data_IF_243144790306
#
_entry.id   IF_243144790306
#
_cell.length_a   1.000
_cell.length_b   1.000
_cell.length_c   1.000
_cell.angle_alpha   90.00
_cell.angle_beta   90.00
_cell.angle_gamma   90.00
#
_symmetry.space_group_name_H-M   'P 1'
#
loop_
_entity.id
_entity.type
_entity.pdbx_description
1 polymer ?
#
# COMPACT_ATOMS: atom_id res chain seq x y z
N UNK A 1 -13.18 8.19 6.64
CA UNK A 1 -13.50 6.63 6.30
C UNK A 1 -12.80 5.79 7.07
N UNK A 2 -14.04 4.83 7.38
CA UNK A 2 -14.16 3.55 8.03
C UNK A 2 -12.92 2.62 7.65
N UNK A 3 -11.78 2.24 8.41
CA UNK A 3 -10.96 1.19 8.13
C UNK A 3 -11.45 0.11 7.92
N UNK A 4 -11.07 0.06 6.08
CA UNK A 4 -11.46 -1.17 5.52
C UNK A 4 -10.67 -2.46 5.83
N UNK A 5 -9.87 -2.84 6.50
CA UNK A 5 -9.14 -3.57 7.27
C UNK A 5 -9.58 -4.83 8.55
N UNK A 6 -10.76 -3.69 8.90
CA UNK A 6 -11.35 -3.69 10.03
C UNK A 6 -12.57 -4.74 9.76
N UNK A 7 -13.19 -4.43 8.91
CA UNK A 7 -14.81 -4.21 7.91
C UNK A 7 -14.28 -5.69 6.49
N UNK A 8 -13.42 -6.19 6.80
CA UNK A 8 -12.87 -7.52 5.40
C UNK A 8 -12.26 -8.15 5.93
N UNK A 9 -12.56 -9.58 5.46
CA UNK A 9 -11.27 -10.44 5.80
C UNK A 9 -10.31 -10.25 4.97
N UNK A 10 -8.86 -10.40 4.95
CA UNK A 10 -7.68 -10.36 3.88
C UNK A 10 -8.14 -10.65 2.84
N UNK A 11 -8.18 -11.62 2.66
CA UNK A 11 -8.87 -12.05 1.13
C UNK A 11 -9.74 -11.27 0.46
N UNK A 12 -10.51 -10.72 0.85
CA UNK A 12 -11.57 -9.96 0.39
C UNK A 12 -10.82 -8.45 0.13
N UNK A 13 -9.76 -7.68 0.83
CA UNK A 13 -9.13 -7.24 0.55
C UNK A 13 -8.23 -7.05 -0.68
N UNK A 14 -7.28 -7.90 -0.34
CA UNK A 14 -6.73 -8.90 -1.66
C UNK A 14 -7.28 -8.86 -2.95
N UNK A 15 -8.57 -9.28 -3.08
CA UNK A 15 -9.24 -9.38 -4.15
C UNK A 15 -9.71 -7.81 -4.19
N UNK A 16 -10.00 -7.05 -3.56
CA UNK A 16 -10.26 -5.78 -3.78
C UNK A 16 -8.80 -4.94 -4.83
N UNK A 17 -7.74 -5.06 -4.23
CA UNK A 17 -6.46 -4.75 -4.34
C UNK A 17 -6.28 -4.89 -5.91
N UNK A 18 -6.34 -6.45 -6.32
CA UNK A 18 -6.19 -6.97 -7.58
C UNK A 18 -6.91 -6.52 -8.54
N UNK A 19 -8.57 -6.25 -8.09
CA UNK A 19 -9.56 -5.42 -9.39
C UNK A 19 -9.18 -4.08 -9.63
N UNK A 20 -8.92 -3.04 -8.63
CA UNK A 20 -7.99 -2.15 -8.58
C UNK A 20 -7.20 -2.10 -9.67
N UNK A 21 -5.97 -3.39 -9.20
CA UNK A 21 -4.46 -3.69 -9.85
C UNK A 21 -5.26 -3.50 -11.33
N UNK A 22 -6.07 -4.13 -11.75
CA UNK A 22 -6.61 -4.54 -13.18
C UNK A 22 -7.71 -3.41 -13.76
N UNK A 23 -8.04 -2.71 -13.02
CA UNK A 23 -9.09 -1.38 -13.31
C UNK A 23 -7.57 -0.27 -14.24
N UNK A 24 -6.43 -0.12 -13.31
CA UNK A 24 -5.51 0.69 -13.29
C UNK A 24 -4.55 0.36 -14.77
N UNK A 25 -3.99 -1.24 -14.75
CA UNK A 25 -3.56 -1.43 -16.03
C UNK A 25 -4.29 -1.78 -17.49
N UNK A 26 -5.54 -1.49 -17.36
CA UNK A 26 -6.60 -1.42 -18.28
C UNK A 26 -6.16 -3.22 -19.00
N UNK A 27 -6.07 -2.84 -20.35
CA UNK A 27 -6.30 -4.49 -21.37
C UNK A 27 -4.80 -5.09 -21.05
N UNK A 28 -4.31 -4.67 -20.13
CA UNK A 28 -2.47 -5.32 -19.55
C UNK A 28 -2.78 -5.83 -18.55
N UNK A 29 -3.91 -6.04 -17.87
CA UNK A 29 -4.47 -6.82 -16.85
C UNK A 29 -4.16 -7.96 -16.83
N UNK A 30 -3.90 -8.79 -17.40
CA UNK A 30 -3.68 -10.73 -17.68
C UNK A 30 -2.22 -10.74 -17.21
N UNK A 31 -1.43 -9.59 -16.54
CA UNK A 31 -0.17 -9.95 -16.39
C UNK A 31 0.33 -9.78 -14.67
N UNK A 32 -1.00 -10.10 -14.05
CA UNK A 32 -0.54 -10.46 -12.62
C UNK A 32 -0.90 -12.21 -12.27
N UNK A 33 0.97 -12.30 -11.84
CA UNK A 33 0.75 -14.24 -12.10
C UNK A 33 -0.33 -14.41 -11.06
N UNK A 34 -1.26 -15.64 -12.13
CA UNK A 34 -1.89 -16.44 -10.90
C UNK A 34 -1.02 -17.71 -10.96
N UNK A 35 -0.68 -18.15 -9.86
CA UNK A 35 -0.92 -19.34 -9.17
C UNK A 35 0.29 -20.18 -8.51
N UNK A 36 1.45 -20.08 -8.55
CA UNK A 36 2.38 -20.61 -7.97
C UNK A 36 2.83 -19.99 -6.45
N UNK A 37 2.75 -20.88 -5.70
CA UNK A 37 2.77 -20.45 -3.83
C UNK A 37 4.23 -19.95 -3.60
N UNK A 38 5.14 -19.53 -4.66
CA UNK A 38 6.28 -18.75 -4.47
C UNK A 38 5.96 -17.36 -5.25
N UNK A 39 4.77 -17.16 -5.88
CA UNK A 39 4.18 -15.81 -5.97
C UNK A 39 2.75 -15.68 -5.22
N UNK A 40 3.03 -15.56 -4.07
CA UNK A 40 1.65 -15.36 -3.47
C UNK A 40 1.81 -13.96 -3.12
N UNK A 41 1.00 -13.19 -3.11
CA UNK A 41 0.82 -11.74 -3.26
C UNK A 41 0.12 -11.44 -1.71
N UNK A 42 0.62 -10.75 -0.89
CA UNK A 42 0.09 -10.17 0.10
C UNK A 42 -0.09 -8.87 0.50
N UNK A 43 -1.12 -8.51 1.23
CA UNK A 43 -1.20 -7.15 1.63
C UNK A 43 0.44 -6.83 2.81
N UNK A 44 0.71 -5.28 2.14
CA UNK A 44 1.62 -4.45 2.59
C UNK A 44 0.84 -3.58 3.44
N UNK A 45 1.21 -3.25 4.43
CA UNK A 45 0.98 -2.09 5.45
C UNK A 45 2.12 -0.79 4.87
N UNK A 46 2.06 0.09 4.05
CA UNK A 46 3.02 0.74 3.77
C UNK A 46 3.82 1.93 4.97
N UNK A 47 2.72 2.80 5.22
CA UNK A 47 2.87 2.48 7.33
C UNK A 47 2.77 1.37 7.79
N UNK A 48 3.86 1.06 8.61
CA UNK A 48 3.89 -0.44 9.07
C UNK A 48 2.85 -0.82 10.08
N UNK A 49 2.72 -1.57 10.30
CA UNK A 49 1.83 -2.54 11.50
C UNK A 49 2.80 -2.34 12.45
N UNK A 50 3.01 -1.59 13.67
CA UNK A 50 4.05 -2.33 14.47
C UNK A 50 3.44 -3.03 15.99
N UNK A 51 4.21 -3.84 16.45
CA UNK A 51 3.57 -4.93 17.00
C UNK A 51 3.89 -4.82 18.36
N UNK A 52 5.08 -3.76 18.56
CA UNK A 52 5.69 -3.35 19.46
C UNK A 52 4.85 -1.92 20.17
N UNK A 53 4.54 -1.07 19.98
CA UNK A 53 3.61 -0.11 20.01
C UNK A 53 4.08 1.26 19.52
N UNK A 54 3.60 2.22 19.16
CA UNK A 54 3.89 3.52 18.48
C UNK A 54 4.58 4.60 19.05
N UNK A 55 4.82 5.18 18.62
CA UNK A 55 5.48 5.25 17.19
C UNK A 55 6.77 4.71 16.84
N UNK A 56 6.79 3.92 15.93
CA UNK A 56 8.21 3.14 15.12
C UNK A 56 9.11 4.65 14.90
N UNK A 57 10.77 3.62 15.77
CA UNK A 57 11.58 4.93 15.59
C UNK A 57 11.91 5.07 13.98
N UNK A 58 12.18 4.38 13.70
CA UNK A 58 12.85 4.67 12.11
C UNK A 58 11.95 5.54 11.40
N UNK A 59 10.31 5.22 11.30
CA UNK A 59 9.35 6.28 10.80
C UNK A 59 9.24 7.71 11.36
N UNK A 60 9.48 7.88 12.85
CA UNK A 60 10.06 8.95 13.73
C UNK A 60 10.68 9.81 12.56
N UNK A 61 12.14 9.39 12.94
CA UNK A 61 12.93 9.91 11.76
C UNK A 61 12.77 10.33 10.00
N UNK A 62 11.91 9.60 9.35
CA UNK A 62 10.88 10.45 8.17
C UNK A 62 10.24 11.32 8.68
N UNK A 63 9.57 10.95 9.53
CA UNK A 63 8.17 12.26 9.99
C UNK A 63 8.85 14.00 10.36
N UNK A 64 10.07 13.62 11.45
CA UNK A 64 11.26 14.56 11.34
C UNK A 64 11.54 15.00 10.66
N UNK A 65 12.14 14.78 9.52
CA UNK A 65 12.81 15.02 8.04
C UNK A 65 11.46 15.52 7.29
N UNK A 66 10.84 15.10 7.37
CA UNK A 66 9.21 16.09 6.16
C UNK A 66 8.75 17.05 7.26
N UNK A 67 9.45 17.08 8.49
CA UNK A 67 8.25 18.36 9.64
C UNK A 67 6.85 17.87 9.83
N UNK A 68 6.88 16.35 10.31
CA UNK A 68 5.47 15.84 10.41
C UNK A 68 5.61 15.48 11.74
N UNK A 69 6.78 15.34 12.64
CA UNK A 69 6.86 15.11 13.96
C UNK A 69 5.74 15.71 14.75
N UNK A 70 4.94 15.35 15.27
CA UNK A 70 3.62 15.69 15.94
C UNK A 70 2.64 14.81 16.40
N UNK A 71 2.04 15.27 17.58
CA UNK A 71 1.11 14.10 17.98
C UNK A 71 -0.35 14.23 17.29
N UNK A 72 -0.70 15.04 16.46
CA UNK A 72 -1.89 15.00 15.93
C UNK A 72 -1.33 14.54 14.34
N UNK A 73 -0.36 14.58 14.00
CA UNK A 73 0.27 13.18 12.49
C UNK A 73 0.30 11.80 13.22
N UNK A 74 1.08 11.77 14.40
CA UNK A 74 1.15 10.28 14.70
C UNK A 74 -0.67 9.29 14.97
N UNK A 75 -1.37 10.33 15.44
CA UNK A 75 -3.29 10.41 15.59
C UNK A 75 -3.51 9.85 14.43
N UNK A 76 -3.19 10.40 13.53
CA UNK A 76 -3.53 10.41 12.23
C UNK A 76 -3.10 9.46 11.54
N UNK A 77 -2.15 9.13 11.24
CA UNK A 77 -0.96 7.99 10.77
C UNK A 77 -2.39 6.33 11.53
N UNK A 78 -2.18 6.30 12.65
CA UNK A 78 -2.80 5.21 13.63
C UNK A 78 -4.21 5.36 12.99
N UNK A 79 -5.03 6.42 13.10
CA UNK A 79 -5.84 6.07 12.02
C UNK A 79 -6.28 5.57 10.78
N UNK A 80 -5.42 6.01 9.90
CA UNK A 80 -5.22 5.65 8.56
C UNK A 80 -4.58 4.46 8.48
N UNK A 81 -4.18 3.60 9.63
CA UNK A 81 -3.09 2.38 9.37
C UNK A 81 -3.60 1.52 8.52
N UNK A 82 -4.83 1.11 8.37
CA UNK A 82 -5.79 0.04 7.38
C UNK A 82 -6.32 0.99 6.74
N UNK A 83 -6.99 2.37 6.52
CA UNK A 83 -7.33 2.68 4.93
C UNK A 83 -6.55 1.93 3.91
N UNK A 84 -7.86 2.51 2.94
CA UNK A 84 -6.94 1.61 1.86
C UNK A 84 -5.82 2.17 1.06
N UNK A 85 -6.24 3.67 1.59
CA UNK A 85 -4.23 3.86 0.69
C UNK A 85 -3.33 4.03 1.30
N UNK A 86 -3.23 3.27 2.60
CA UNK A 86 -2.10 2.81 2.97
C UNK A 86 -1.73 1.16 2.89
N UNK A 87 -2.68 0.48 2.04
CA UNK A 87 -2.68 -0.97 1.63
C UNK A 87 -1.92 -1.37 0.08
N UNK A 88 -1.04 -2.00 0.19
CA UNK A 88 -0.95 -2.92 -1.15
C UNK A 88 -0.77 -3.80 -1.37
N UNK A 89 -0.69 -4.45 -2.33
CA UNK A 89 -0.51 -5.73 -2.68
C UNK A 89 0.85 -6.12 -3.83
N UNK A 90 1.45 -7.11 -2.75
CA UNK A 90 3.12 -7.44 -3.45
C UNK A 90 3.44 -8.15 -2.60
N UNK A 91 4.15 -9.18 -3.74
CA UNK A 91 4.91 -10.79 -3.20
C UNK A 91 4.90 -11.13 -1.87
N UNK A 92 5.08 -11.77 -1.23
CA UNK A 92 5.16 -12.43 -0.02
C UNK A 92 6.26 -12.18 0.63
N UNK A 93 7.31 -12.61 -0.41
CA UNK A 93 8.54 -12.41 0.04
C UNK A 93 9.10 -10.84 -0.25
N UNK A 94 9.09 -9.85 -0.59
CA UNK A 94 9.02 -8.71 -1.07
C UNK A 94 8.31 -7.99 0.44
N UNK A 95 6.89 -8.21 1.17
CA UNK A 95 6.46 -8.30 2.21
C UNK A 95 7.53 -8.48 3.39
N UNK A 96 7.55 -9.56 3.61
CA UNK A 96 8.95 -9.75 4.90
C UNK A 96 9.76 -9.25 4.45
N UNK A 97 10.29 -8.57 3.68
CA UNK A 97 11.96 -8.23 3.65
C UNK A 97 11.58 -6.76 3.88
N UNK A 98 10.50 -6.25 3.66
CA UNK A 98 10.21 -5.01 3.91
C UNK A 98 10.01 -4.36 5.33
N UNK A 99 9.30 -5.39 5.52
CA UNK A 99 8.69 -5.31 7.53
C UNK A 99 8.84 -3.55 7.77
N UNK A 100 9.11 -3.31 8.58
CA UNK A 100 8.87 -2.23 9.62
C UNK A 100 9.88 -1.28 8.85
N UNK A 101 10.52 -1.05 7.62
CA UNK A 101 11.05 -0.46 7.22
C UNK A 101 11.06 1.32 7.08
N UNK A 102 11.44 2.25 7.06
CA UNK A 102 11.19 4.06 7.29
C UNK A 102 10.51 4.09 5.60
N UNK A 103 9.81 4.65 5.20
CA UNK A 103 8.98 4.86 3.79
C UNK A 103 10.45 5.53 2.93
N UNK A 104 11.26 5.91 3.79
CA UNK A 104 12.60 6.27 2.76
C UNK A 104 13.44 5.12 2.22
N UNK A 105 13.25 4.00 2.61
CA UNK A 105 13.63 2.58 2.19
C UNK A 105 12.98 1.85 1.42
N UNK A 106 11.40 1.79 1.77
CA UNK A 106 10.40 1.42 1.24
C UNK A 106 10.18 1.71 -0.30
N UNK A 107 10.32 3.53 -0.48
CA UNK A 107 9.76 3.99 -1.53
C UNK A 107 10.81 3.46 -2.88
N UNK A 108 11.94 3.21 -2.47
CA UNK A 108 13.18 3.29 -3.42
C UNK A 108 13.39 1.38 -3.62
N UNK A 109 12.52 0.43 -3.23
CA UNK A 109 12.37 -0.54 -3.73
C UNK A 109 11.13 -0.95 -4.23
N UNK A 110 9.92 -0.33 -4.55
CA UNK A 110 8.83 0.14 -4.92
C UNK A 110 8.99 0.19 -6.35
N UNK A 111 8.73 -0.88 -7.17
CA UNK A 111 8.62 -0.93 -8.56
C UNK A 111 10.16 -0.97 -8.83
N UNK A 112 10.98 -1.34 -8.37
CA UNK A 112 12.42 -1.45 -9.07
C UNK A 112 12.56 -3.00 -9.31
N UNK A 113 13.01 -3.54 -10.37
CA UNK A 113 13.21 -4.60 -11.02
C UNK A 113 14.53 -5.34 -10.15
N UNK A 114 15.65 -4.18 -9.66
CA UNK A 114 17.22 -4.47 -9.85
C UNK A 114 17.76 -4.69 -8.18
N UNK A 115 17.17 -5.32 -7.26
CA UNK A 115 16.87 -4.99 -6.25
C UNK A 115 16.93 -6.64 -5.51
N UNK A 116 17.73 -7.01 -4.16
CA UNK A 116 17.66 -7.97 -3.91
C UNK A 116 15.80 -8.27 -3.52
N UNK A 117 15.37 -7.49 -3.37
CA UNK A 117 13.74 -7.12 -3.25
C UNK A 117 12.92 -7.30 -4.66
N UNK A 118 12.44 -8.02 -5.37
CA UNK A 118 11.87 -7.83 -6.63
C UNK A 118 10.33 -7.50 -6.61
N UNK A 119 10.07 -6.35 -6.33
CA UNK A 119 8.26 -5.97 -6.17
C UNK A 119 8.06 -5.79 -7.69
N UNK A 120 6.90 -6.20 -8.58
CA UNK A 120 6.94 -6.01 -9.83
C UNK A 120 6.59 -4.68 -10.17
N UNK A 121 6.54 -4.10 -11.42
CA UNK A 121 6.36 -3.15 -11.32
C UNK A 121 4.46 -2.90 -11.31
N UNK A 122 4.10 -2.89 -10.01
CA UNK A 122 2.49 -2.77 -10.13
C UNK A 122 1.68 -1.40 -10.27
N UNK A 123 0.87 -1.27 -11.37
CA UNK A 123 -0.39 0.26 -11.30
C UNK A 123 -0.21 1.07 -10.48
N UNK A 124 -0.88 0.09 -9.21
CA UNK A 124 -1.37 0.33 -7.91
C UNK A 124 -0.35 1.01 -7.06
N UNK A 125 0.76 1.08 -7.58
CA UNK A 125 1.63 1.30 -6.42
C UNK A 125 2.51 2.41 -7.32
N UNK A 126 2.18 3.15 -8.23
CA UNK A 126 2.84 3.94 -9.17
C UNK A 126 2.64 5.73 -8.54
N UNK A 127 1.33 5.77 -7.77
CA UNK A 127 1.09 6.78 -6.83
C UNK A 127 1.72 6.66 -5.63
N UNK A 128 2.52 5.83 -4.87
CA UNK A 128 3.56 5.50 -3.73
C UNK A 128 4.87 5.88 -4.55
N UNK A 129 5.18 5.75 -5.29
CA UNK A 129 6.81 5.54 -6.22
C UNK A 129 7.14 6.96 -6.37
N UNK A 130 6.23 7.72 -6.47
CA UNK A 130 5.92 9.40 -7.30
C UNK A 130 6.32 9.91 -5.03
N UNK A 131 6.03 9.63 -4.40
CA UNK A 131 5.67 10.53 -3.43
C UNK A 131 7.27 10.38 -2.79
N UNK A 132 7.65 12.31 -2.27
CA UNK A 132 8.55 11.78 -1.45
C UNK A 132 8.56 11.66 0.12
N UNK A 133 6.96 11.77 0.35
CA UNK A 133 6.92 11.31 1.61
C UNK A 133 5.85 10.41 2.13
N UNK A 134 5.08 10.06 3.50
CA UNK A 134 4.28 9.29 3.57
C UNK A 134 3.67 9.35 5.04
N UNK A 135 2.81 10.66 4.72
CA UNK A 135 1.24 10.88 5.65
C UNK A 135 0.30 10.87 5.59
N UNK A 136 -0.53 11.07 6.60
CA UNK A 136 -1.89 11.06 6.76
C UNK A 136 -2.35 11.56 5.69
N UNK A 137 -1.80 12.98 5.09
CA UNK A 137 -2.17 13.06 3.66
C UNK A 137 -2.35 12.33 2.61
N UNK A 138 -0.93 11.24 2.62
CA UNK A 138 -0.78 11.06 1.00
C UNK A 138 -1.36 9.82 1.25
N UNK A 139 -1.85 9.12 2.24
CA UNK A 139 -2.86 8.13 2.37
C UNK A 139 -3.98 8.31 2.25
N UNK A 140 -4.73 9.20 2.72
CA UNK A 140 -6.07 10.13 2.28
C UNK A 140 -5.77 10.38 1.05
N UNK A 141 -5.03 10.78 0.17
CA UNK A 141 -5.48 11.28 -1.31
C UNK A 141 -5.51 9.73 -2.15
N UNK A 142 -4.14 8.77 -1.80
CA UNK A 142 -4.59 7.79 -2.65
C UNK A 142 -5.48 6.99 -1.96
N UNK A 143 -6.30 6.67 -1.06
CA UNK A 143 -7.79 6.28 -0.38
C UNK A 143 -8.27 6.83 -1.95
N UNK A 144 -8.84 7.76 -1.93
CA UNK A 144 -9.46 8.49 -2.89
C UNK A 144 -9.48 8.00 -4.21
N UNK A 145 -8.31 8.16 -4.54
CA UNK A 145 -7.60 7.42 -6.29
C UNK A 145 -7.97 6.24 -6.12
N UNK A 146 -7.64 4.86 -5.42
CA UNK A 146 -7.90 3.68 -5.28
C UNK A 146 -9.38 3.25 -5.29
N UNK A 147 -10.43 3.94 -4.03
CA UNK A 147 -11.85 4.15 -4.40
C UNK A 147 -12.35 4.54 -5.74
N UNK A 148 -11.87 5.10 -6.11
CA UNK A 148 -12.43 5.87 -7.64
C UNK A 148 -12.08 4.66 -8.65
N UNK A 149 -10.99 4.02 -8.58
CA UNK A 149 -10.57 3.09 -9.31
C UNK A 149 -11.85 1.70 -9.28
N UNK A 150 -12.11 1.63 -8.22
CA UNK A 150 -12.97 0.65 -7.63
C UNK A 150 -14.07 0.40 -8.11
N UNK A 151 -14.92 1.78 -7.90
CA UNK A 151 -16.58 1.79 -8.32
C UNK A 151 -16.24 2.32 -10.02
N UNK A 152 -15.09 2.46 -10.30
CA UNK A 152 -15.14 2.76 -12.35
C UNK A 152 -15.13 0.74 -12.42
N UNK A 153 -14.37 -0.02 -11.54
CA UNK A 153 -14.71 -1.44 -12.35
C UNK A 153 -15.41 -1.87 -12.02
N UNK A 154 -16.30 -1.26 -11.24
CA UNK A 154 -17.64 -2.29 -10.89
C UNK A 154 -18.70 -1.24 -11.48
N UNK A 155 -18.47 -0.71 -11.78
CA UNK A 155 -19.76 0.15 -13.15
C UNK A 155 -19.35 -0.72 -14.21
N UNK A 156 -18.03 -1.38 -14.83
CA UNK A 156 -18.06 -1.41 -15.95
C UNK A 156 -18.79 -2.90 -16.13
N UNK A 157 -18.31 -3.78 -14.31
CA UNK A 157 -19.05 -4.98 -14.59
C UNK A 157 -20.54 -5.60 -14.32
N UNK A 158 -21.28 -4.24 -13.82
CA UNK A 158 -22.43 -4.05 -14.09
C UNK A 158 -23.57 -3.46 -15.32
N UNK A 159 -22.41 -3.20 -16.58
CA UNK A 159 -23.33 -2.66 -17.44
C UNK A 159 -22.69 -3.60 -18.44
#
# INVERSE_FOLDING_TARGET
SAPLYHDLLPQQVAALLRGIERQLAGPAAHLLPYGSKEDEFTIEHIYPQDKEGFPNKSWENDLTAWGKNTPTEHASLAAGLHALGNLALIPKRANSALGNRPFSEKRKVYGLENSAIIIPNLNHLHSVQQEIQWTSAEIKARSKLLLDAAIARWREDLS
#
